data_IF_572362104945
#
_entry.id   IF_572362104945
#
_cell.length_a   1.000
_cell.length_b   1.000
_cell.length_c   1.000
_cell.angle_alpha   90.00
_cell.angle_beta   90.00
_cell.angle_gamma   90.00
#
_symmetry.space_group_name_H-M   'P 1'
#
loop_
_entity.id
_entity.type
_entity.pdbx_description
1 polymer ?
#
# COMPACT_ATOMS: atom_id res chain seq x y z
N UNK A 1 20.54 0.75 -9.43
CA UNK A 1 19.10 0.27 -9.87
C UNK A 1 19.54 -1.56 -9.47
N UNK A 2 20.41 -1.78 -8.67
CA UNK A 2 20.78 -3.61 -8.76
C UNK A 2 20.72 -3.87 -7.45
N UNK A 3 20.14 -3.75 -6.82
CA UNK A 3 19.91 -4.06 -5.16
C UNK A 3 18.48 -4.70 -4.40
N UNK A 4 17.52 -3.96 -5.01
CA UNK A 4 16.35 -4.14 -4.55
C UNK A 4 15.49 -5.94 -4.91
N UNK A 5 15.77 -6.15 -6.18
CA UNK A 5 15.38 -6.90 -7.13
C UNK A 5 15.87 -8.49 -6.50
N UNK A 6 17.25 -8.84 -6.23
CA UNK A 6 17.87 -9.90 -5.81
C UNK A 6 16.99 -10.68 -4.47
N UNK A 7 16.42 -10.32 -3.40
CA UNK A 7 15.99 -10.82 -2.44
C UNK A 7 15.05 -11.03 -2.12
N UNK A 8 13.66 -10.02 -2.83
CA UNK A 8 12.28 -9.99 -2.49
C UNK A 8 11.45 -10.15 -3.55
N UNK A 9 12.07 -10.53 -4.91
CA UNK A 9 10.83 -11.05 -6.32
C UNK A 9 10.47 -12.43 -6.06
N UNK A 10 11.21 -13.04 -5.25
CA UNK A 10 11.51 -14.51 -5.61
C UNK A 10 10.16 -15.24 -4.26
N UNK A 11 9.98 -14.35 -3.37
CA UNK A 11 9.39 -14.62 -2.53
C UNK A 11 7.51 -14.71 -2.17
N UNK A 12 7.26 -13.52 -2.14
CA UNK A 12 6.28 -13.03 -2.55
C UNK A 12 5.26 -13.32 -3.37
N UNK A 13 5.73 -13.18 -4.44
CA UNK A 13 5.03 -14.28 -5.89
C UNK A 13 5.21 -15.57 -5.80
N UNK A 14 5.56 -16.16 -4.73
CA UNK A 14 6.10 -17.70 -4.86
C UNK A 14 4.80 -18.26 -3.36
N UNK A 15 3.86 -17.66 -2.65
CA UNK A 15 3.05 -18.16 -1.60
C UNK A 15 3.61 -18.15 -0.52
N UNK A 16 4.36 -17.18 -0.27
CA UNK A 16 4.98 -17.34 0.97
C UNK A 16 4.30 -16.83 2.26
N UNK A 17 3.51 -17.72 2.89
CA UNK A 17 2.94 -17.67 4.24
C UNK A 17 3.63 -16.50 5.49
N UNK A 18 4.34 -15.87 5.63
CA UNK A 18 4.81 -14.99 6.72
C UNK A 18 5.70 -13.67 5.79
N UNK A 19 5.14 -12.42 6.30
CA UNK A 19 6.01 -11.16 5.85
C UNK A 19 7.12 -11.45 6.94
N UNK A 20 8.30 -12.34 7.38
CA UNK A 20 9.11 -12.13 7.96
C UNK A 20 10.19 -11.53 7.39
N UNK A 21 10.58 -10.11 8.26
CA UNK A 21 11.77 -9.12 8.09
C UNK A 21 11.75 -8.00 7.53
N UNK A 22 10.37 -7.82 7.61
CA UNK A 22 10.27 -6.16 7.06
C UNK A 22 10.82 -5.33 8.16
N UNK A 23 11.54 -3.81 7.48
CA UNK A 23 12.31 -2.81 8.14
C UNK A 23 13.67 -3.42 8.14
N UNK A 24 13.79 -4.39 7.68
CA UNK A 24 15.48 -4.65 7.98
C UNK A 24 16.16 -5.10 6.69
N UNK A 25 17.02 -4.08 6.63
CA UNK A 25 18.16 -4.17 5.73
C UNK A 25 19.45 -4.60 6.18
N UNK A 26 20.69 -4.95 5.07
CA UNK A 26 21.98 -5.53 5.56
C UNK A 26 21.85 -6.66 5.35
N UNK A 27 21.26 -7.54 4.70
CA UNK A 27 20.69 -8.97 5.27
C UNK A 27 20.55 -9.35 6.64
N UNK A 28 19.57 -8.62 7.16
CA UNK A 28 18.64 -8.77 8.44
C UNK A 28 19.43 -8.50 9.52
N UNK A 29 20.61 -7.77 9.60
CA UNK A 29 21.15 -7.19 10.84
C UNK A 29 21.14 -5.80 11.30
N UNK A 30 20.16 -4.84 10.30
CA UNK A 30 19.64 -3.63 10.70
C UNK A 30 18.57 -3.42 10.51
N UNK A 31 17.49 -2.56 11.44
CA UNK A 31 16.64 -2.53 11.27
C UNK A 31 15.97 -0.73 11.45
N UNK A 32 15.40 -0.31 10.02
CA UNK A 32 15.34 1.09 9.98
C UNK A 32 13.24 1.05 10.35
N UNK A 33 13.15 1.85 11.11
CA UNK A 33 11.76 2.27 11.36
C UNK A 33 10.60 3.03 9.87
N UNK A 34 11.52 3.76 9.20
CA UNK A 34 11.72 4.42 7.87
C UNK A 34 11.57 3.36 6.96
N UNK A 35 12.08 1.93 7.06
CA UNK A 35 11.92 0.81 6.12
C UNK A 35 10.61 0.09 6.19
N UNK A 36 10.36 0.04 7.71
CA UNK A 36 9.20 -0.74 8.12
C UNK A 36 7.78 0.27 7.51
N UNK A 37 7.60 1.47 7.59
CA UNK A 37 7.15 1.75 6.96
C UNK A 37 6.54 1.85 5.13
N UNK A 38 7.81 1.83 4.00
CA UNK A 38 7.93 1.68 2.80
C UNK A 38 7.66 -0.06 2.93
N UNK A 39 8.38 -0.84 3.63
CA UNK A 39 7.93 -2.04 3.11
C UNK A 39 6.38 -2.68 3.19
N UNK A 40 5.72 -1.88 4.31
CA UNK A 40 4.07 -1.68 4.16
C UNK A 40 3.22 -1.50 3.00
N UNK A 41 3.96 -0.39 2.53
CA UNK A 41 3.41 -0.17 0.89
C UNK A 41 4.05 -0.96 0.05
N UNK A 42 5.05 -1.79 -0.05
CA UNK A 42 5.02 -3.09 -0.86
C UNK A 42 4.54 -4.17 -0.59
N UNK A 43 4.31 -4.91 0.93
CA UNK A 43 2.61 -5.24 1.34
C UNK A 43 2.02 -5.62 0.52
N UNK A 44 1.55 -4.22 0.64
CA UNK A 44 -0.23 -3.46 0.78
C UNK A 44 -0.13 -3.51 -1.08
N UNK A 45 0.47 -3.27 -2.11
CA UNK A 45 0.56 -3.76 -3.25
C UNK A 45 0.28 -5.12 -3.95
N UNK A 46 1.40 -6.21 -2.55
CA UNK A 46 1.14 -7.39 -3.10
C UNK A 46 0.04 -8.03 -2.24
N UNK A 47 -0.31 -7.51 -1.47
CA UNK A 47 -1.72 -8.58 -0.80
C UNK A 47 -2.67 -7.85 -1.97
N UNK A 48 -3.03 -6.56 -1.88
CA UNK A 48 -3.99 -6.11 -3.21
C UNK A 48 -3.60 -7.00 -4.52
N UNK A 49 -2.80 -7.36 -5.02
CA UNK A 49 -2.78 -8.36 -6.40
C UNK A 49 -3.02 -9.37 -6.12
N UNK A 50 -2.42 -10.08 -4.70
CA UNK A 50 -3.02 -11.63 -4.40
C UNK A 50 -4.32 -11.37 -4.15
N UNK A 51 -5.05 -10.53 -4.26
CA UNK A 51 -6.58 -10.36 -3.45
C UNK A 51 -7.28 -11.13 -5.21
N UNK A 52 -6.82 -11.22 -6.11
CA UNK A 52 -6.93 -11.64 -7.26
C UNK A 52 -8.16 -10.64 -7.38
N UNK A 53 -9.06 -10.99 -8.94
CA UNK A 53 -10.10 -9.96 -9.56
C UNK A 53 -11.29 -10.26 -9.51
N UNK A 54 -12.10 -9.42 -8.78
CA UNK A 54 -13.27 -9.38 -8.72
C UNK A 54 -13.84 -9.80 -10.17
N UNK A 55 -14.22 -10.73 -10.72
CA UNK A 55 -15.09 -10.52 -11.84
C UNK A 55 -17.11 -10.69 -11.57
N UNK A 56 -17.36 -10.19 -10.42
CA UNK A 56 -18.78 -9.57 -10.63
C UNK A 56 -19.09 -8.65 -11.57
N UNK A 57 -20.85 -8.75 -12.38
CA UNK A 57 -20.96 -8.04 -13.14
C UNK A 57 -20.84 -6.61 -12.74
N UNK A 58 -21.00 -5.76 -11.63
CA UNK A 58 -20.91 -4.25 -10.98
C UNK A 58 -19.29 -4.47 -11.70
N UNK A 59 -18.27 -5.11 -10.84
CA UNK A 59 -16.93 -5.00 -11.29
C UNK A 59 -16.40 -4.91 -12.51
N UNK A 60 -16.97 -5.93 -13.35
CA UNK A 60 -16.42 -5.79 -15.08
C UNK A 60 -17.24 -4.45 -15.80
N UNK A 61 -18.52 -3.67 -15.00
CA UNK A 61 -18.81 -2.95 -15.48
C UNK A 61 -19.28 -2.62 -16.81
N UNK A 62 -19.67 -3.68 -17.29
CA UNK A 62 -19.57 -3.95 -19.04
C UNK A 62 -21.31 -2.96 -19.52
N UNK A 63 -22.19 -2.75 -18.97
CA UNK A 63 -23.23 -1.52 -18.99
C UNK A 63 -22.47 0.00 -18.74
N UNK A 64 -21.71 -0.08 -18.07
CA UNK A 64 -21.05 1.61 -17.99
C UNK A 64 -20.29 1.46 -19.06
N UNK A 65 -19.02 0.79 -19.57
CA UNK A 65 -18.60 0.90 -20.74
C UNK A 65 -18.94 1.18 -21.95
N UNK A 66 -20.37 0.17 -22.32
CA UNK A 66 -21.42 0.54 -23.35
C UNK A 66 -22.60 1.96 -23.34
N UNK A 67 -22.58 2.46 -22.04
CA UNK A 67 -23.16 3.77 -21.82
C UNK A 67 -22.33 4.82 -22.50
N UNK A 68 -20.92 4.65 -21.53
CA UNK A 68 -19.83 5.57 -22.30
C UNK A 68 -19.89 5.93 -23.43
N UNK A 69 -19.20 5.02 -24.08
CA UNK A 69 -19.15 4.57 -25.88
C UNK A 69 -17.67 5.26 -26.19
N UNK A 70 -17.60 4.84 -27.16
CA UNK A 70 -15.84 5.39 -27.60
C UNK A 70 -15.66 6.69 -27.49
N UNK A 71 -14.35 7.06 -27.39
CA UNK A 71 -13.68 8.01 -27.13
C UNK A 71 -14.43 8.96 -25.69
N UNK A 72 -15.41 8.36 -24.93
CA UNK A 72 -15.69 8.78 -23.83
C UNK A 72 -14.83 8.72 -22.80
N UNK A 73 -15.51 9.44 -21.49
CA UNK A 73 -14.71 9.54 -20.12
C UNK A 73 -15.53 9.25 -18.88
N UNK A 74 -14.83 8.01 -17.75
CA UNK A 74 -15.41 7.74 -17.12
C UNK A 74 -15.75 8.76 -15.78
N UNK A 75 -15.02 9.90 -15.70
CA UNK A 75 -15.02 10.60 -14.68
C UNK A 75 -15.88 10.77 -14.16
N UNK A 76 -17.23 11.54 -14.90
CA UNK A 76 -18.25 11.38 -14.89
C UNK A 76 -19.70 10.49 -13.89
N UNK A 77 -19.32 9.11 -14.02
CA UNK A 77 -19.99 8.24 -14.07
C UNK A 77 -20.20 7.54 -12.22
N UNK A 78 -21.54 7.91 -11.61
CA UNK A 78 -21.82 7.30 -10.28
C UNK A 78 -21.13 6.16 -9.80
N UNK A 79 -20.89 5.15 -11.39
CA UNK A 79 -20.27 4.08 -11.02
C UNK A 79 -18.27 4.45 -10.03
N UNK A 80 -18.35 5.01 -11.22
CA UNK A 80 -16.53 5.45 -11.20
C UNK A 80 -16.31 6.06 -9.68
N UNK A 81 -17.19 7.27 -9.33
CA UNK A 81 -16.91 7.99 -8.30
C UNK A 81 -17.13 6.60 -6.78
N UNK A 82 -18.33 5.85 -7.04
CA UNK A 82 -18.65 4.55 -6.20
C UNK A 82 -17.05 3.76 -6.04
N UNK A 83 -16.77 3.31 -7.17
CA UNK A 83 -15.34 2.19 -6.80
C UNK A 83 -14.01 3.34 -6.22
N UNK A 84 -14.00 4.22 -7.16
CA UNK A 84 -12.65 5.42 -6.67
C UNK A 84 -12.56 5.31 -5.17
N UNK A 85 -13.53 5.47 -3.80
CA UNK A 85 -13.46 5.69 -2.81
C UNK A 85 -13.10 4.64 -2.14
N UNK A 86 -13.49 3.13 -3.08
CA UNK A 86 -12.88 2.23 -2.55
C UNK A 86 -11.18 1.72 -2.60
N UNK A 87 -10.81 2.32 -3.43
CA UNK A 87 -9.27 2.00 -3.63
C UNK A 87 -8.66 2.79 -2.62
N UNK A 88 -7.59 2.10 -2.36
CA UNK A 88 -6.19 2.43 -1.33
C UNK A 88 -5.29 3.05 -2.03
N UNK A 89 -5.24 4.17 -2.25
CA UNK A 89 -3.84 4.66 -1.75
C UNK A 89 -2.67 5.18 -0.87
N UNK A 90 -1.69 5.16 -1.67
CA UNK A 90 -0.27 5.15 -0.71
C UNK A 90 -0.39 6.30 0.14
N UNK A 91 0.20 6.07 1.23
CA UNK A 91 0.46 7.49 2.37
C UNK A 91 1.67 7.77 2.25
N UNK A 92 2.59 7.56 1.33
CA UNK A 92 3.93 7.74 1.57
C UNK A 92 4.75 7.37 0.10
N UNK A 93 4.12 7.01 -0.77
CA UNK A 93 4.56 6.90 -2.61
C UNK A 93 3.51 8.20 -3.03
N UNK A 94 4.13 8.95 -4.00
CA UNK A 94 3.45 9.61 -5.08
C UNK A 94 2.45 10.95 -4.12
N UNK A 95 3.37 11.39 -3.22
CA UNK A 95 2.87 12.33 -2.14
C UNK A 95 3.12 13.72 -2.88
N UNK A 96 2.27 14.38 -3.55
CA UNK A 96 3.18 15.48 -4.41
C UNK A 96 3.64 16.68 -3.30
N UNK A 97 4.34 17.53 -4.39
CA UNK A 97 5.12 18.60 -4.10
C UNK A 97 4.47 20.00 -4.07
N UNK A 98 5.10 20.86 -3.01
CA UNK A 98 4.53 22.12 -3.28
C UNK A 98 4.74 22.85 -5.24
N UNK A 99 6.27 22.41 -5.48
CA UNK A 99 7.05 22.82 -6.41
C UNK A 99 6.71 22.25 -8.04
N UNK A 100 5.29 21.53 -7.79
CA UNK A 100 5.11 20.24 -9.03
C UNK A 100 5.94 18.91 -9.28
N UNK A 101 5.91 18.00 -8.85
CA UNK A 101 6.47 16.81 -8.23
C UNK A 101 6.02 15.97 -7.58
N UNK A 102 7.12 14.51 -6.77
CA UNK A 102 6.58 14.18 -5.69
C UNK A 102 7.94 14.33 -4.96
N UNK A 103 7.14 14.10 -3.71
CA UNK A 103 7.90 14.43 -2.32
C UNK A 103 8.84 12.79 -2.18
N UNK A 104 10.51 12.99 -1.42
CA UNK A 104 11.07 11.81 -1.21
C UNK A 104 10.53 10.83 -0.85
N UNK A 105 10.35 9.52 -0.90
CA UNK A 105 9.62 8.63 -0.12
C UNK A 105 9.99 8.46 1.21
N UNK A 106 11.55 8.43 0.72
CA UNK A 106 12.42 8.10 2.48
C UNK A 106 11.89 9.24 3.26
N UNK A 107 11.78 10.45 2.59
CA UNK A 107 11.49 11.77 4.23
C UNK A 107 9.91 11.75 4.23
N UNK A 108 9.31 11.05 3.59
CA UNK A 108 7.96 10.82 3.80
C UNK A 108 7.52 9.55 4.98
N UNK A 109 8.28 8.86 4.70
CA UNK A 109 8.50 7.46 5.47
C UNK A 109 8.84 8.30 7.00
N UNK A 110 9.97 8.64 6.71
CA UNK A 110 10.25 9.04 8.25
C UNK A 110 9.36 10.37 9.09
N UNK A 111 8.64 10.88 8.37
CA UNK A 111 7.59 12.08 9.00
C UNK A 111 6.77 10.74 9.28
N UNK A 112 6.57 10.19 8.85
CA UNK A 112 5.20 8.71 9.15
C UNK A 112 5.27 8.08 10.29
N UNK A 113 6.93 7.87 10.42
CA UNK A 113 7.55 7.24 11.25
C UNK A 113 6.94 8.07 12.77
N UNK A 114 7.87 9.34 12.57
CA UNK A 114 7.75 9.58 13.90
C UNK A 114 6.23 10.38 14.37
N UNK A 115 5.19 10.59 13.57
CA UNK A 115 4.01 10.57 13.76
C UNK A 115 3.54 9.48 14.72
N UNK A 116 4.21 8.30 13.82
CA UNK A 116 3.18 6.83 14.94
C UNK A 116 3.90 6.99 15.90
N UNK A 117 5.24 7.33 15.94
CA UNK A 117 6.16 7.08 17.86
C UNK A 117 4.97 7.93 18.62
N UNK A 118 4.86 9.61 17.91
CA UNK A 118 4.14 10.39 18.89
C UNK A 118 2.46 10.01 19.39
N UNK A 119 1.62 9.49 18.22
CA UNK A 119 0.54 9.64 18.73
C UNK A 119 -0.25 8.39 18.70
N UNK A 120 0.58 7.22 18.33
CA UNK A 120 0.15 6.04 18.44
C UNK A 120 -0.40 5.19 19.83
N UNK A 121 -1.47 5.21 20.61
CA UNK A 121 -2.16 4.64 21.61
C UNK A 121 -2.31 3.40 21.12
N UNK A 122 -1.75 2.23 21.96
CA UNK A 122 -1.93 1.07 21.66
C UNK A 122 -3.10 0.85 22.68
N UNK A 123 -3.82 -0.32 22.00
CA UNK A 123 -4.42 -1.24 23.43
C UNK A 123 -4.10 -1.58 24.40
N UNK A 124 -5.08 -1.17 25.21
CA UNK A 124 -4.53 -1.44 26.61
C UNK A 124 -4.72 -2.89 26.99
N UNK A 125 -3.70 -3.87 27.56
CA UNK A 125 -3.64 -5.26 27.75
C UNK A 125 -4.89 -5.34 28.89
N UNK A 126 -5.69 -6.58 28.81
CA UNK A 126 -6.51 -6.86 29.84
C UNK A 126 -6.06 -7.28 31.00
N UNK A 127 -6.89 -7.01 32.13
CA UNK A 127 -6.72 -7.76 33.67
C UNK A 127 -5.97 -8.72 33.35
N UNK A 128 -6.29 -9.98 32.93
CA UNK A 128 -5.99 -10.93 32.86
C UNK A 128 -4.36 -11.11 32.13
N UNK A 129 -3.98 -10.41 30.85
CA UNK A 129 -3.07 -10.45 31.07
C UNK A 129 -1.74 -9.53 31.44
N UNK A 130 -1.71 -9.02 32.25
CA UNK A 130 -1.63 -7.76 33.41
C UNK A 130 -0.41 -8.73 34.75
N UNK A 131 -1.46 -10.03 34.96
CA UNK A 131 -0.68 -10.42 36.16
C UNK A 131 0.13 -11.88 35.93
#
# INVERSE_FOLDING_TARGET
MDRVLIGWGGRLEWGAETGSGMGLIRGSTLLYPEALVLDRELYNSVRNDAAGLNTSPDYMALDVIQAVGPRGHFLREKHTRNHFRKLEFSEVLRIPDKNSGYRDPFEVARERTDWILEDHHPEPLSEAQQA
#
